data_IF_889101149656
#
_entry.id   IF_889101149656
#
_cell.length_a   1.000
_cell.length_b   1.000
_cell.length_c   1.000
_cell.angle_alpha   90.00
_cell.angle_beta   90.00
_cell.angle_gamma   90.00
#
_symmetry.space_group_name_H-M   'P 1'
#
loop_
_entity.id
_entity.type
_entity.pdbx_description
1 polymer ?
#
# COMPACT_ATOMS: atom_id res chain seq x y z
N UNK A 1 18.12 21.68 18.80
CA UNK A 1 16.89 20.91 18.79
C UNK A 1 16.77 20.16 16.49
N UNK A 2 18.26 20.06 16.52
CA UNK A 2 18.33 20.11 15.26
C UNK A 2 18.38 18.54 15.00
N UNK A 3 18.23 17.94 13.77
CA UNK A 3 18.36 16.39 12.86
C UNK A 3 17.97 15.64 12.83
N UNK A 4 16.67 15.52 12.94
CA UNK A 4 15.65 14.59 12.33
C UNK A 4 14.91 14.71 11.38
N UNK A 5 14.79 15.79 10.44
CA UNK A 5 14.07 16.19 8.70
C UNK A 5 14.98 15.71 7.87
N UNK A 6 16.27 15.83 8.20
CA UNK A 6 17.30 15.79 6.66
C UNK A 6 17.34 14.61 5.95
N UNK A 7 16.97 13.31 6.51
CA UNK A 7 17.17 12.34 5.80
C UNK A 7 15.88 11.72 4.68
N UNK A 8 15.14 12.52 5.02
CA UNK A 8 13.60 12.66 3.72
C UNK A 8 13.92 13.31 2.57
N UNK A 9 15.37 14.27 2.36
CA UNK A 9 15.63 15.38 0.92
C UNK A 9 16.58 14.27 0.38
N UNK A 10 16.76 12.90 0.56
CA UNK A 10 17.75 12.68 -0.47
C UNK A 10 16.66 10.94 -0.92
N UNK A 11 16.58 11.69 -2.50
CA UNK A 11 15.70 11.18 -3.44
C UNK A 11 14.04 11.01 -2.89
N UNK A 12 13.40 12.44 -2.45
CA UNK A 12 12.08 12.23 -2.64
C UNK A 12 11.28 12.73 -3.95
N UNK A 13 11.51 11.27 -5.05
CA UNK A 13 10.96 11.41 -6.16
C UNK A 13 9.33 11.47 -5.76
N UNK A 14 8.59 12.83 -5.83
CA UNK A 14 7.21 12.71 -5.47
C UNK A 14 6.66 11.56 -6.72
N UNK A 15 6.23 10.40 -5.77
CA UNK A 15 5.59 9.49 -6.28
C UNK A 15 4.01 9.76 -6.88
N UNK A 16 3.60 10.09 -7.53
CA UNK A 16 2.50 10.46 -8.30
C UNK A 16 1.54 8.81 -8.83
N UNK A 17 0.71 8.65 -8.35
CA UNK A 17 0.17 7.26 -8.24
C UNK A 17 -1.53 8.04 -9.26
N UNK A 18 -2.03 6.86 -10.19
CA UNK A 18 -3.27 7.42 -10.64
C UNK A 18 -3.81 6.01 -9.80
N UNK A 19 -5.33 6.90 -9.30
CA UNK A 19 -6.12 5.64 -8.04
C UNK A 19 -7.35 5.03 -9.37
N UNK A 20 -7.37 3.65 -9.20
CA UNK A 20 -8.41 3.43 -9.71
C UNK A 20 -9.70 4.12 -9.68
N UNK A 21 -10.63 4.07 -11.24
CA UNK A 21 -11.32 4.53 -10.96
C UNK A 21 -12.74 4.05 -10.68
N UNK A 22 -12.76 2.88 -9.94
CA UNK A 22 -13.94 1.62 -9.34
C UNK A 22 -13.42 2.24 -7.98
N UNK A 23 -12.14 2.99 -7.74
CA UNK A 23 -12.00 3.19 -5.75
C UNK A 23 -12.24 4.51 -5.88
N UNK A 24 -12.90 4.91 -4.58
CA UNK A 24 -13.02 6.78 -4.20
C UNK A 24 -12.24 6.97 -3.46
N UNK A 25 -11.41 8.27 -3.82
CA UNK A 25 -10.93 8.82 -2.98
C UNK A 25 -11.32 10.23 -2.18
N UNK A 26 -10.88 9.50 -0.48
CA UNK A 26 -11.55 10.60 0.42
C UNK A 26 -12.38 9.45 1.35
N UNK A 27 -12.49 8.53 0.41
CA UNK A 27 -13.28 7.21 1.59
C UNK A 27 -12.67 6.34 1.42
N UNK A 28 -12.92 5.39 2.98
CA UNK A 28 -12.14 4.02 2.86
C UNK A 28 -12.40 3.44 2.02
N UNK A 29 -11.65 2.36 1.19
CA UNK A 29 -12.13 1.42 0.09
C UNK A 29 -12.05 -0.17 0.77
N UNK A 30 -12.73 -1.42 0.71
CA UNK A 30 -12.65 -2.22 1.81
C UNK A 30 -12.45 -3.50 0.55
N UNK A 31 -12.09 -3.96 0.42
CA UNK A 31 -11.93 -5.05 -0.75
C UNK A 31 -11.63 -6.57 -0.04
N UNK A 32 -12.91 -7.24 -0.31
CA UNK A 32 -12.93 -9.33 0.14
C UNK A 32 -12.29 -9.77 -1.06
N UNK A 33 -11.44 -10.52 -0.77
CA UNK A 33 -11.15 -11.39 -1.83
C UNK A 33 -10.50 -12.71 -1.06
N UNK A 34 -10.21 -13.91 -1.95
CA UNK A 34 -10.08 -14.84 -1.62
C UNK A 34 -8.79 -14.93 -1.51
N UNK A 35 -7.77 -15.62 -0.17
CA UNK A 35 -6.58 -15.45 0.28
C UNK A 35 -4.97 -15.21 -0.65
N UNK A 36 -5.90 -16.32 -2.11
CA UNK A 36 -4.82 -16.49 -3.05
C UNK A 36 -4.83 -15.52 -3.66
N UNK A 37 -5.86 -14.39 -3.31
CA UNK A 37 -5.47 -13.40 -5.16
C UNK A 37 -5.06 -12.10 -3.96
N UNK A 38 -4.95 -12.26 -2.95
CA UNK A 38 -5.24 -10.39 -2.06
C UNK A 38 -3.59 -10.08 -2.46
N UNK A 39 -2.37 -10.28 -2.70
CA UNK A 39 -1.08 -10.29 -3.04
C UNK A 39 -1.60 -9.64 -4.92
N UNK A 40 -2.38 -10.47 -5.61
CA UNK A 40 -2.51 -9.86 -7.07
C UNK A 40 -2.86 -8.52 -6.89
N UNK A 41 -4.01 -8.47 -6.22
CA UNK A 41 -5.46 -7.50 -6.23
C UNK A 41 -4.36 -6.44 -5.96
N UNK A 42 -3.30 -6.20 -4.68
CA UNK A 42 -2.70 -5.32 -4.23
C UNK A 42 -1.81 -4.85 -5.36
N UNK A 43 -1.08 -5.87 -6.04
CA UNK A 43 0.21 -5.32 -7.27
C UNK A 43 -1.08 -4.45 -8.25
N UNK A 44 -2.18 -5.45 -8.66
CA UNK A 44 -2.88 -4.56 -9.34
C UNK A 44 -3.73 -3.46 -9.75
N UNK A 45 -3.44 -2.13 -7.90
CA UNK A 45 -4.11 -1.43 -7.93
C UNK A 45 -3.08 -0.11 -8.01
N UNK A 46 -1.57 -1.30 -8.01
CA UNK A 46 0.04 -0.11 -8.32
C UNK A 46 0.10 -0.27 -9.75
N UNK A 47 -0.72 -1.32 -10.26
CA UNK A 47 -0.08 -1.55 -11.57
C UNK A 47 -0.88 -0.71 -12.72
N UNK A 48 -1.88 0.09 -12.33
CA UNK A 48 -2.45 1.04 -13.76
C UNK A 48 -1.34 1.68 -13.97
N UNK A 49 -0.19 2.11 -14.20
CA UNK A 49 0.81 2.34 -14.76
C UNK A 49 1.93 1.81 -14.93
N UNK A 50 2.21 1.63 -15.92
CA UNK A 50 3.28 0.62 -16.09
C UNK A 50 4.65 1.11 -15.44
N UNK A 51 4.74 2.38 -15.60
CA UNK A 51 6.39 2.97 -15.43
C UNK A 51 6.26 3.53 -13.69
N UNK A 52 4.78 3.35 -12.90
CA UNK A 52 5.02 3.62 -11.21
C UNK A 52 6.06 2.71 -11.32
N UNK A 53 6.63 2.63 -9.91
CA UNK A 53 7.79 2.08 -9.12
C UNK A 53 6.94 1.43 -8.04
N UNK A 54 7.62 0.02 -7.44
CA UNK A 54 6.85 -0.88 -7.21
C UNK A 54 6.20 -0.01 -5.15
N UNK A 55 5.28 -0.89 -4.95
CA UNK A 55 4.51 -0.19 -3.34
C UNK A 55 5.91 -0.06 -2.69
N UNK A 56 5.99 0.99 -2.20
CA UNK A 56 7.01 1.17 -0.60
C UNK A 56 6.06 0.55 0.49
N UNK A 57 7.39 0.73 1.44
CA UNK A 57 6.58 0.03 3.01
C UNK A 57 6.20 1.02 3.75
N UNK A 58 5.98 2.73 3.31
CA UNK A 58 5.54 3.54 3.73
C UNK A 58 3.73 3.18 3.36
N UNK A 59 3.26 2.92 2.09
CA UNK A 59 2.23 2.72 1.37
C UNK A 59 1.69 1.40 1.35
N UNK A 60 2.09 0.46 1.69
CA UNK A 60 1.30 -0.87 1.75
C UNK A 60 2.01 -1.66 3.24
N UNK A 61 0.88 -1.28 4.17
CA UNK A 61 0.86 -2.33 5.62
C UNK A 61 0.58 -3.84 5.63
N UNK A 62 1.40 -5.30 5.78
CA UNK A 62 0.79 -6.02 5.92
C UNK A 62 0.73 -6.54 7.17
N UNK A 63 -0.73 -6.72 7.42
CA UNK A 63 -1.11 -7.53 8.60
C UNK A 63 -0.29 -8.41 9.11
N UNK A 64 -0.43 -8.78 9.92
CA UNK A 64 0.04 -10.30 10.84
C UNK A 64 -0.14 -10.38 11.72
N UNK A 65 -0.35 -11.95 12.91
CA UNK A 65 -1.23 -11.69 14.34
C UNK A 65 0.03 -10.96 15.09
N UNK A 66 0.95 -11.09 14.95
CA UNK A 66 2.09 -9.99 15.48
C UNK A 66 1.99 -8.23 15.34
N UNK A 67 0.55 -7.57 14.57
CA UNK A 67 0.54 -6.68 14.14
C UNK A 67 0.32 -5.97 15.31
N UNK A 68 0.85 -5.41 16.04
CA UNK A 68 0.34 -4.01 17.14
C UNK A 68 -0.62 -2.93 16.68
N UNK A 69 -1.04 -2.18 17.50
CA UNK A 69 -2.27 -1.26 17.46
C UNK A 69 -1.05 -0.06 17.34
N UNK A 70 0.32 0.05 17.60
CA UNK A 70 0.77 1.35 17.09
C UNK A 70 1.24 1.39 15.73
N UNK A 71 1.61 -0.44 15.12
CA UNK A 71 1.53 0.25 13.25
C UNK A 71 0.84 0.22 12.81
N UNK A 72 -0.66 -0.30 13.45
CA UNK A 72 -1.84 0.61 12.40
C UNK A 72 -2.03 1.86 12.53
N UNK A 73 -2.47 2.35 14.28
CA UNK A 73 -2.29 3.95 14.42
C UNK A 73 -1.17 5.03 13.36
N UNK A 74 -0.13 4.25 13.24
CA UNK A 74 1.32 4.87 12.51
C UNK A 74 0.75 4.68 10.88
N UNK A 75 0.40 3.63 10.52
CA UNK A 75 -0.41 3.47 9.63
C UNK A 75 -1.33 4.84 8.94
N UNK A 76 -1.99 4.90 9.78
CA UNK A 76 -3.03 6.05 9.49
C UNK A 76 -2.98 6.88 9.72
N UNK A 77 -1.47 7.58 10.32
CA UNK A 77 -1.41 8.73 10.63
C UNK A 77 -0.29 9.46 9.19
N UNK A 78 -0.10 7.93 8.85
CA UNK A 78 0.58 8.61 7.05
C UNK A 78 -0.74 8.36 6.11
N UNK A 79 -1.60 7.61 6.46
CA UNK A 79 -2.84 7.88 5.32
C UNK A 79 -3.17 9.26 5.32
N UNK A 80 -3.38 9.69 6.28
CA UNK A 80 -3.97 11.17 6.89
C UNK A 80 -2.74 12.38 6.60
N UNK A 81 -2.33 11.90 6.49
CA UNK A 81 -0.89 13.90 6.63
C UNK A 81 0.01 13.56 5.86
N UNK A 82 -0.51 12.21 4.60
CA UNK A 82 0.79 12.38 3.71
C UNK A 82 0.56 13.26 2.41
N UNK A 83 1.88 13.48 1.90
CA UNK A 83 1.60 14.43 0.44
C UNK A 83 0.61 13.77 -0.44
N UNK A 84 -0.20 14.49 -1.77
CA UNK A 84 -0.99 14.09 -2.42
C UNK A 84 -0.05 13.18 -3.47
N UNK A 85 -1.08 11.79 -3.68
CA UNK A 85 -0.67 11.40 -4.70
C UNK A 85 -0.39 9.61 -4.52
N UNK A 86 -0.24 9.17 -3.18
CA UNK A 86 0.39 8.01 -2.71
C UNK A 86 -1.33 7.23 -2.55
N UNK A 87 -0.72 6.12 -2.88
CA UNK A 87 -2.31 5.01 -2.14
C UNK A 87 -1.55 4.13 -1.28
N UNK A 88 -2.49 3.73 0.13
CA UNK A 88 -2.03 3.82 0.94
C UNK A 88 -3.14 2.20 1.12
N UNK A 89 -2.56 1.15 1.54
CA UNK A 89 -2.98 -0.44 1.44
C UNK A 89 -2.73 -0.65 2.94
N UNK A 90 -3.79 -1.66 3.60
CA UNK A 90 -4.18 -2.34 4.83
C UNK A 90 -4.56 -3.84 4.04
N UNK A 91 -3.33 -4.42 4.35
CA UNK A 91 -3.62 -5.79 3.78
C UNK A 91 -3.85 -6.64 4.82
N UNK A 92 -4.46 -7.96 4.76
CA UNK A 92 -4.83 -9.00 5.81
C UNK A 92 -5.42 -8.30 7.15
N UNK A 93 -6.09 -7.56 6.49
CA UNK A 93 -7.31 -7.08 7.84
C UNK A 93 -7.69 -8.20 8.93
N UNK A 94 -8.31 -9.08 8.01
CA UNK A 94 -8.22 -9.97 8.89
C UNK A 94 -7.70 -10.72 10.04
N UNK A 95 -6.61 -10.74 9.93
CA UNK A 95 -4.97 -11.00 10.87
C UNK A 95 -5.16 -10.39 12.32
N UNK A 96 -5.44 -9.22 12.06
CA UNK A 96 -5.75 -8.74 13.30
C UNK A 96 -6.36 -9.09 14.28
N UNK A 97 -5.61 -9.02 15.53
CA UNK A 97 -6.39 -9.32 16.59
C UNK A 97 -7.75 -8.33 17.04
N UNK A 98 -8.69 -9.41 17.82
CA UNK A 98 -10.09 -8.42 17.96
C UNK A 98 -9.93 -7.18 18.68
N UNK A 99 -9.00 -7.07 19.25
CA UNK A 99 -8.88 -5.91 20.82
C UNK A 99 -7.81 -4.54 19.51
N UNK A 100 -6.72 -5.41 18.68
CA UNK A 100 -6.22 -4.63 17.73
C UNK A 100 -6.94 -4.22 17.24
N UNK A 101 -7.83 -4.45 16.15
CA UNK A 101 -8.99 -4.24 15.24
C UNK A 101 -9.83 -3.50 16.06
N UNK A 102 -10.66 -3.63 16.63
CA UNK A 102 -11.70 -2.56 17.14
C UNK A 102 -11.18 -0.98 17.87
N UNK A 103 -10.23 -1.33 18.31
CA UNK A 103 -9.00 -0.35 18.73
C UNK A 103 -8.59 0.41 17.66
N UNK A 104 -8.18 -0.07 15.79
CA UNK A 104 -7.50 0.44 15.22
C UNK A 104 -9.09 0.79 14.20
N UNK A 105 -10.00 0.48 13.96
CA UNK A 105 -11.23 0.62 13.62
C UNK A 105 -11.94 2.39 14.41
N UNK A 106 -12.09 2.45 15.57
CA UNK A 106 -12.35 3.59 16.19
C UNK A 106 -11.39 4.98 16.20
N UNK A 107 -9.99 4.02 15.95
CA UNK A 107 -8.87 5.66 15.66
C UNK A 107 -9.07 5.80 13.93
N UNK A 108 -9.15 4.83 12.77
CA UNK A 108 -9.57 5.17 11.59
C UNK A 108 -10.98 6.04 11.47
N UNK A 109 -12.22 6.01 11.98
CA UNK A 109 -13.13 6.58 12.31
C UNK A 109 -12.89 8.01 12.70
N UNK A 110 -12.13 8.26 13.41
CA UNK A 110 -12.23 9.40 14.02
C UNK A 110 -11.25 10.17 13.21
N UNK A 111 -9.99 10.02 12.23
CA UNK A 111 -9.47 10.21 11.34
C UNK A 111 -10.48 10.52 10.25
N UNK A 112 -11.02 9.32 9.91
CA UNK A 112 -11.89 9.75 8.38
C UNK A 112 -12.88 11.15 8.54
N UNK A 113 -13.44 10.94 9.80
CA UNK A 113 -14.40 12.48 10.20
C UNK A 113 -13.39 13.66 9.84
N UNK A 114 -12.34 13.56 10.61
CA UNK A 114 -11.25 15.08 10.62
C UNK A 114 -10.74 15.17 9.27
N UNK A 115 -10.57 13.84 8.07
CA UNK A 115 -10.36 14.15 6.72
C UNK A 115 -11.47 15.23 5.88
N UNK A 116 -12.44 14.48 6.54
CA UNK A 116 -14.03 15.11 5.68
C UNK A 116 -14.09 16.61 6.02
N UNK A 117 -13.73 16.93 7.02
CA UNK A 117 -14.23 18.47 7.99
C UNK A 117 -12.92 19.17 6.98
N UNK A 118 -11.61 18.79 6.75
CA UNK A 118 -10.68 19.08 6.59
C UNK A 118 -10.62 19.41 4.70
N UNK A 119 -11.39 18.84 4.31
CA UNK A 119 -11.96 18.28 2.76
C UNK A 119 -10.51 17.55 1.93
N UNK A 120 -9.71 17.03 3.12
CA UNK A 120 -8.78 16.11 2.19
C UNK A 120 -9.24 15.22 2.01
N UNK A 121 -8.67 14.69 0.67
CA UNK A 121 -8.99 13.28 0.10
C UNK A 121 -7.83 12.58 0.19
N UNK A 122 -8.14 11.62 0.92
CA UNK A 122 -7.14 10.58 1.14
C UNK A 122 -7.68 9.40 0.31
N UNK A 123 -6.58 8.38 0.02
CA UNK A 123 -6.34 7.29 -0.55
C UNK A 123 -6.41 5.93 -0.03
N UNK A 124 -7.38 5.19 0.44
CA UNK A 124 -6.97 4.31 1.28
C UNK A 124 -8.14 2.62 0.99
N UNK A 125 -7.41 2.14 1.03
CA UNK A 125 -7.68 0.55 0.45
C UNK A 125 -7.46 -0.11 1.75
N UNK A 126 -8.26 -1.15 2.22
CA UNK A 126 -8.42 -1.88 3.01
C UNK A 126 -8.87 -3.34 2.44
N UNK A 127 -7.91 -4.64 2.28
CA UNK A 127 -7.56 -5.67 1.78
C UNK A 127 -8.34 -6.93 2.81
N UNK A 128 -9.07 -7.71 3.31
CA UNK A 128 -9.09 -8.51 3.95
C UNK A 128 -9.69 -9.98 3.35
N UNK A 129 -9.11 -11.36 3.76
CA UNK A 129 -9.74 -12.38 3.03
C UNK A 129 -11.15 -12.60 3.35
N UNK A 130 -11.76 -13.18 2.15
CA UNK A 130 -12.92 -13.96 2.57
C UNK A 130 -13.11 -15.42 3.14
N UNK A 131 -12.01 -15.91 3.74
CA UNK A 131 -12.53 -17.05 4.86
C UNK A 131 -12.36 -16.77 6.17
N UNK A 132 -11.76 -15.02 6.69
CA UNK A 132 -11.98 -14.81 7.78
C UNK A 132 -12.61 -13.29 8.01
N UNK A 133 -13.40 -13.10 6.88
CA UNK A 133 -14.05 -12.08 7.25
C UNK A 133 -14.64 -11.52 8.31
N UNK A 134 -15.62 -12.52 8.65
CA UNK A 134 -16.50 -12.77 9.78
C UNK A 134 -15.71 -12.39 11.32
N UNK A 135 -14.59 -12.81 11.58
CA UNK A 135 -13.27 -12.42 12.58
C UNK A 135 -13.13 -11.08 13.26
N UNK A 136 -12.95 -10.19 11.96
CA UNK A 136 -12.07 -8.66 11.90
C UNK A 136 -13.20 -7.87 11.92
N UNK A 137 -13.44 -6.93 13.58
CA UNK A 137 -14.13 -6.00 13.61
C UNK A 137 -13.99 -4.77 12.59
N UNK A 138 -12.82 -4.72 12.25
CA UNK A 138 -12.41 -3.44 11.30
C UNK A 138 -13.63 -3.93 9.70
N UNK A 139 -13.73 -5.24 9.27
CA UNK A 139 -13.89 -5.50 8.11
C UNK A 139 -15.28 -5.39 8.52
N UNK A 140 -16.55 -5.49 9.30
CA UNK A 140 -17.57 -5.55 9.84
C UNK A 140 -17.77 -4.26 9.80
N UNK A 141 -17.43 -3.36 10.34
CA UNK A 141 -16.85 -1.62 10.21
C UNK A 141 -16.85 -0.87 9.06
N UNK A 142 -16.51 -1.39 8.22
CA UNK A 142 -15.77 -0.74 7.03
C UNK A 142 -17.14 -1.53 5.90
N UNK A 143 -17.61 -2.33 6.08
CA UNK A 143 -18.77 -3.14 5.37
C UNK A 143 -19.33 -2.10 4.23
N UNK A 144 -19.74 -1.17 4.65
CA UNK A 144 -20.59 0.17 4.26
C UNK A 144 -19.67 1.19 3.17
N UNK A 145 -18.41 0.85 3.09
CA UNK A 145 -17.59 0.96 2.24
C UNK A 145 -16.48 0.30 1.41
N UNK A 146 -17.72 -1.06 1.38
CA UNK A 146 -17.67 -2.52 0.27
C UNK A 146 -17.27 -2.02 -1.32
N UNK A 147 -16.42 -2.14 -1.70
CA UNK A 147 -15.93 -1.97 -3.09
C UNK A 147 -15.57 -3.74 -4.04
N UNK A 148 -16.56 -3.81 -5.35
CA UNK A 148 -15.81 -5.18 -5.78
C UNK A 148 -14.83 -5.48 -6.25
N UNK A 149 -13.94 -6.59 -5.63
CA UNK A 149 -12.68 -6.86 -5.89
C UNK A 149 -12.68 -7.21 -7.46
N UNK A 150 -11.77 -6.69 -8.15
CA UNK A 150 -11.69 -7.00 -9.86
C UNK A 150 -10.66 -7.82 -9.67
N UNK A 151 -10.53 -8.80 -10.43
CA UNK A 151 -9.60 -9.53 -10.41
C UNK A 151 -8.57 -9.54 -11.18
N UNK A 152 -7.77 -9.25 -11.33
CA UNK A 152 -6.59 -8.48 -12.13
C UNK A 152 -6.54 -9.72 -13.02
N UNK A 153 -5.69 -9.17 -13.57
CA UNK A 153 -5.02 -10.17 -15.21
C UNK A 153 -3.48 -10.30 -14.81
N UNK A 154 -3.29 -11.80 -14.87
CA UNK A 154 -2.40 -12.40 -14.09
C UNK A 154 -0.90 -12.17 -15.37
N UNK A 155 -1.32 -11.87 -16.77
CA UNK A 155 -0.58 -11.58 -17.74
C UNK A 155 0.20 -10.23 -17.24
N UNK A 156 -0.90 -9.33 -16.93
CA UNK A 156 -0.40 -7.56 -16.68
C UNK A 156 0.77 -7.62 -15.59
N UNK A 157 0.14 -8.68 -14.29
CA UNK A 157 0.81 -8.38 -13.49
C UNK A 157 2.33 -9.30 -13.58
N UNK A 158 2.44 -10.06 -14.66
CA UNK A 158 3.17 -11.08 -14.69
C UNK A 158 4.84 -9.37 -15.29
N UNK A 159 3.83 -9.45 -16.23
CA UNK A 159 5.02 -7.85 -16.97
C UNK A 159 5.77 -6.87 -16.67
N UNK A 160 4.20 -6.52 -15.80
CA UNK A 160 5.21 -5.39 -14.74
C UNK A 160 6.46 -5.81 -13.72
N UNK A 161 5.79 -7.16 -13.18
CA UNK A 161 6.83 -7.48 -12.42
C UNK A 161 7.98 -8.06 -12.96
N UNK A 162 7.91 -8.37 -14.01
CA UNK A 162 9.13 -8.61 -14.67
C UNK A 162 10.26 -7.23 -15.20
N UNK A 163 9.15 -6.33 -15.91
CA UNK A 163 9.83 -5.14 -15.75
C UNK A 163 10.11 -4.63 -15.14
N UNK A 164 10.09 -4.65 -13.80
CA UNK A 164 10.23 -3.71 -12.54
C UNK A 164 11.76 -4.33 -11.84
N UNK A 165 11.42 -6.10 -11.96
CA UNK A 165 12.54 -6.78 -11.71
C UNK A 165 13.63 -7.18 -12.70
N UNK A 166 13.88 -6.61 -13.64
CA UNK A 166 15.04 -6.26 -14.70
C UNK A 166 16.23 -5.73 -13.98
N UNK A 167 16.77 -6.64 -13.25
CA UNK A 167 18.28 -6.44 -12.67
C UNK A 167 18.64 -5.34 -14.25
N UNK A 168 18.93 -4.28 -14.30
CA UNK A 168 19.74 -3.86 -15.20
C UNK A 168 21.14 -4.33 -15.00
N UNK A 169 21.87 -5.03 -15.23
CA UNK A 169 22.86 -5.92 -15.48
C UNK A 169 23.99 -4.71 -16.28
N UNK A 170 24.35 -3.88 -15.95
CA UNK A 170 25.35 -2.71 -16.15
C UNK A 170 26.72 -3.89 -16.08
N UNK A 171 26.99 -4.63 -16.61
CA UNK A 171 28.34 -5.22 -17.13
C UNK A 171 29.16 -3.61 -17.50
N UNK A 172 29.65 -3.42 -16.03
CA UNK A 172 30.94 -2.62 -16.61
C UNK A 172 32.40 -3.48 -17.31
N UNK A 173 31.90 -3.36 -18.40
CA UNK A 173 33.49 -4.27 -18.93
C UNK A 173 34.16 -3.25 -19.19
N UNK A 174 35.04 -2.84 -18.03
CA UNK A 174 36.28 -2.49 -18.14
C UNK A 174 37.44 -3.08 -18.99
N UNK A 175 37.56 -2.18 -19.71
CA UNK A 175 38.93 -3.42 -20.48
C UNK A 175 39.79 -3.02 -19.96
N UNK A 176 40.69 -3.35 -18.58
CA UNK A 176 41.72 -3.64 -17.74
C UNK A 176 42.29 -4.56 -17.97
N UNK A 177 42.74 -5.29 -19.09
CA UNK A 177 43.57 -6.12 -19.72
C UNK A 177 44.43 -6.40 -20.47
N UNK A 178 44.68 -5.19 -20.87
CA UNK A 178 46.21 -5.20 -21.58
C UNK A 178 47.42 -4.38 -21.28
N UNK A 179 48.10 -5.01 -20.32
CA UNK A 179 49.22 -4.59 -20.42
C UNK A 179 50.22 -5.87 -21.12
N UNK A 180 50.79 -5.24 -22.12
CA UNK A 180 52.02 -5.71 -23.09
C UNK A 180 53.03 -5.81 -21.90
N UNK A 181 54.06 -6.40 -21.41
CA UNK A 181 55.33 -5.91 -20.73
C UNK A 181 56.14 -6.65 -22.19
N UNK A 182 56.92 -5.97 -22.99
CA UNK A 182 58.00 -5.93 -23.17
C UNK A 182 59.27 -5.86 -22.63
#
# INVERSE_FOLDING_TARGET
MAKCAFLTNLHSVKIQRTFPPWLISGDANLLICAQSEIYKTVISIYSNEEDSPLPQADEVLLCTPYTTLDMVQTFWKRVFHSEEGKIFCLVNADLLDYDVSDRAEHSLERHMAMADSNGKKYRLVVICSSENEYKSRMVAALDKYHRPAIYPNVDSIRKYLLNKFQVKTECIETPACVADFD
#
